data_IF_147585063224
#
_entry.id   IF_147585063224
#
_cell.length_a   1.000
_cell.length_b   1.000
_cell.length_c   1.000
_cell.angle_alpha   90.00
_cell.angle_beta   90.00
_cell.angle_gamma   90.00
#
_symmetry.space_group_name_H-M   'P 1'
#
loop_
_entity.id
_entity.type
_entity.pdbx_description
1 polymer ?
#
# COMPACT_ATOMS: atom_id res chain seq x y z
N UNK A 1 10.85 -14.47 -21.58
CA UNK A 1 10.40 -15.58 -20.82
C UNK A 1 9.70 -15.25 -19.33
N UNK A 2 8.92 -14.56 -18.86
CA UNK A 2 8.63 -14.76 -17.72
C UNK A 2 8.19 -15.78 -16.84
N UNK A 3 8.67 -16.46 -16.07
CA UNK A 3 7.77 -18.25 -15.41
C UNK A 3 6.83 -17.31 -14.80
N UNK A 4 6.02 -17.62 -14.89
CA UNK A 4 4.26 -17.36 -14.79
C UNK A 4 4.37 -18.80 -13.34
N UNK A 5 4.32 -18.05 -12.17
CA UNK A 5 3.57 -18.71 -11.21
C UNK A 5 2.68 -18.42 -11.17
N UNK A 6 2.10 -20.05 -11.44
CA UNK A 6 0.43 -19.64 -11.88
C UNK A 6 0.00 -19.31 -10.20
N UNK A 7 -0.96 -18.39 -10.39
CA UNK A 7 -1.62 -17.85 -8.89
C UNK A 7 -3.19 -19.08 -8.79
N UNK A 8 -2.80 -19.29 -9.66
CA UNK A 8 -4.45 -20.22 -10.07
C UNK A 8 -4.21 -21.54 -9.83
N UNK A 9 -4.91 -22.84 -8.99
CA UNK A 9 -4.82 -23.70 -9.42
C UNK A 9 -5.73 -23.94 -10.47
N UNK A 10 -6.45 -25.30 -10.83
CA UNK A 10 -6.86 -25.50 -11.83
C UNK A 10 -8.58 -25.03 -11.89
N UNK A 11 -9.01 -23.78 -11.98
CA UNK A 11 -9.90 -22.86 -11.57
C UNK A 11 -10.49 -22.38 -12.76
N UNK A 12 -11.25 -22.25 -12.84
CA UNK A 12 -12.60 -21.75 -14.27
C UNK A 12 -12.32 -20.07 -13.67
N UNK A 13 -11.46 -19.75 -14.36
CA UNK A 13 -11.27 -18.29 -14.76
C UNK A 13 -12.81 -16.99 -14.95
N UNK A 14 -12.98 -16.74 -14.20
CA UNK A 14 -14.41 -16.04 -14.58
C UNK A 14 -14.07 -14.82 -16.16
N UNK A 15 -14.61 -14.71 -16.67
CA UNK A 15 -14.73 -13.99 -17.95
C UNK A 15 -14.24 -12.55 -18.15
N UNK A 16 -14.71 -11.99 -16.90
CA UNK A 16 -14.35 -10.61 -16.43
C UNK A 16 -12.79 -10.45 -16.04
N UNK A 17 -12.31 -11.44 -15.71
CA UNK A 17 -10.84 -11.50 -15.65
C UNK A 17 -9.90 -11.77 -17.33
N UNK A 18 -10.51 -11.88 -17.80
CA UNK A 18 -10.33 -11.40 -19.51
C UNK A 18 -10.11 -10.57 -19.99
N UNK A 19 -11.74 -10.09 -19.68
CA UNK A 19 -12.38 -8.60 -20.31
C UNK A 19 -12.18 -7.71 -19.75
N UNK A 20 -11.63 -7.61 -18.32
CA UNK A 20 -10.91 -6.36 -17.87
C UNK A 20 -9.69 -5.82 -18.19
N UNK A 21 -8.91 -6.74 -19.11
CA UNK A 21 -7.47 -6.01 -19.02
C UNK A 21 -7.73 -5.46 -20.24
N UNK A 22 -8.56 -6.25 -21.20
CA UNK A 22 -8.58 -5.76 -22.82
C UNK A 22 -9.55 -4.12 -22.29
N UNK A 23 -10.45 -3.99 -21.64
CA UNK A 23 -10.99 -2.95 -21.57
C UNK A 23 -9.90 -2.18 -21.09
N UNK A 24 -8.65 -2.26 -19.99
CA UNK A 24 -7.53 -1.36 -20.14
C UNK A 24 -7.00 -0.75 -21.48
N UNK A 25 -6.62 -1.86 -21.80
CA UNK A 25 -5.80 -1.96 -23.43
C UNK A 25 -6.62 -0.79 -24.13
N UNK A 26 -8.18 -1.26 -24.38
CA UNK A 26 -8.81 -0.46 -25.18
C UNK A 26 -9.30 1.19 -24.49
N UNK A 27 -8.91 1.11 -23.22
CA UNK A 27 -9.30 2.69 -22.91
C UNK A 27 -7.66 3.75 -23.09
N UNK A 28 -6.95 2.93 -22.90
CA UNK A 28 -5.10 3.53 -23.71
C UNK A 28 -5.82 3.67 -25.01
N UNK A 29 -6.29 3.28 -26.12
CA UNK A 29 -6.38 3.43 -27.37
C UNK A 29 -7.38 4.14 -27.50
N UNK A 30 -8.45 4.15 -26.66
CA UNK A 30 -9.56 5.26 -27.66
C UNK A 30 -9.56 6.70 -27.03
N UNK A 31 -9.17 6.46 -26.06
CA UNK A 31 -8.82 8.02 -25.49
C UNK A 31 -7.82 9.10 -26.02
N UNK A 32 -8.17 10.28 -26.08
CA UNK A 32 -7.21 11.26 -27.22
C UNK A 32 -6.30 11.84 -26.16
N UNK A 33 -5.07 11.00 -25.66
CA UNK A 33 -4.55 12.19 -24.85
C UNK A 33 -3.27 11.48 -25.64
N UNK A 34 -1.87 12.83 -25.53
CA UNK A 34 -0.62 13.36 -25.94
C UNK A 34 -0.01 12.10 -24.87
N UNK A 35 -0.08 11.76 -23.67
CA UNK A 35 0.83 11.30 -22.49
C UNK A 35 0.33 10.44 -21.78
N UNK A 36 0.10 9.46 -21.36
CA UNK A 36 -0.50 8.61 -20.57
C UNK A 36 0.73 8.72 -19.20
N UNK A 37 0.10 8.88 -17.99
CA UNK A 37 0.89 8.28 -17.06
C UNK A 37 0.27 7.22 -15.84
N UNK A 38 1.19 6.02 -16.04
CA UNK A 38 0.98 4.92 -15.21
C UNK A 38 1.53 4.65 -13.80
N UNK A 39 1.52 4.06 -12.81
CA UNK A 39 2.41 3.20 -12.20
C UNK A 39 2.49 1.62 -12.47
N UNK A 40 4.09 1.66 -12.17
CA UNK A 40 4.20 0.13 -12.31
C UNK A 40 3.87 -0.96 -12.03
N UNK A 41 2.85 -0.82 -11.50
CA UNK A 41 2.05 -1.95 -11.02
C UNK A 41 1.22 -2.06 -12.09
N UNK A 42 1.10 -1.33 -12.92
CA UNK A 42 0.16 -1.46 -14.26
C UNK A 42 0.92 -1.96 -15.94
N UNK A 43 2.33 -2.38 -15.24
CA UNK A 43 3.25 -2.28 -16.29
C UNK A 43 3.14 -3.71 -17.39
N UNK A 44 2.13 -4.52 -17.09
CA UNK A 44 1.73 -5.72 -18.07
C UNK A 44 0.99 -5.21 -18.83
N UNK A 45 -0.30 -4.38 -18.57
CA UNK A 45 -1.42 -4.05 -19.28
C UNK A 45 -0.35 -2.69 -20.49
N UNK A 46 0.35 -2.09 -19.96
CA UNK A 46 1.18 -1.23 -20.95
C UNK A 46 1.77 -2.12 -21.99
N UNK A 47 3.00 -3.47 -21.20
CA UNK A 47 3.40 -3.99 -22.61
C UNK A 47 2.15 -4.89 -23.37
N UNK A 48 1.10 -5.46 -22.95
CA UNK A 48 -0.18 -5.37 -23.84
C UNK A 48 -0.19 -4.86 -24.39
N UNK A 49 -0.96 -3.12 -24.49
CA UNK A 49 -0.88 -2.06 -25.80
C UNK A 49 0.06 -2.09 -26.15
N UNK A 50 1.56 -1.55 -25.64
CA UNK A 50 2.50 -1.62 -26.64
C UNK A 50 2.21 -3.17 -28.00
N UNK A 51 2.43 -4.21 -27.39
CA UNK A 51 2.34 -5.31 -28.56
C UNK A 51 1.05 -5.08 -29.29
N UNK A 52 -0.11 -4.80 -28.63
CA UNK A 52 -1.21 -4.94 -29.68
C UNK A 52 -0.92 -3.70 -30.56
N UNK A 53 -0.02 -2.49 -30.23
CA UNK A 53 -0.08 -1.37 -31.73
C UNK A 53 1.48 -1.79 -32.42
N UNK A 54 2.10 -2.71 -31.82
CA UNK A 54 2.88 -2.84 -32.53
C UNK A 54 2.46 -4.55 -33.52
N UNK A 55 2.05 -5.39 -33.50
CA UNK A 55 0.69 -6.50 -34.12
C UNK A 55 0.12 -5.67 -35.40
N UNK A 56 -0.67 -4.26 -34.98
CA UNK A 56 -1.82 -3.63 -35.33
C UNK A 56 -0.97 -2.94 -36.67
N UNK A 57 0.40 -2.60 -36.83
CA UNK A 57 1.23 -1.60 -37.52
C UNK A 57 0.24 0.08 -37.01
N UNK A 58 -0.09 0.50 -35.84
CA UNK A 58 -0.66 1.11 -35.43
C UNK A 58 -0.30 2.56 -35.97
N UNK A 59 -0.50 3.53 -36.20
CA UNK A 59 0.26 4.42 -36.41
C UNK A 59 0.57 5.70 -35.49
N UNK A 60 -0.53 5.86 -34.39
CA UNK A 60 -0.72 6.69 -33.21
C UNK A 60 -0.43 5.43 -32.21
N UNK A 61 1.08 5.33 -31.83
CA UNK A 61 1.43 4.66 -30.51
C UNK A 61 1.15 5.47 -29.92
N UNK A 62 0.70 5.09 -28.50
CA UNK A 62 0.93 6.41 -27.08
C UNK A 62 2.16 6.34 -26.47
N UNK A 63 2.11 7.56 -26.32
CA UNK A 63 3.43 7.52 -25.33
C UNK A 63 3.41 7.71 -24.25
N UNK A 64 3.87 7.00 -23.11
CA UNK A 64 3.76 6.19 -21.84
C UNK A 64 4.75 6.34 -20.64
N UNK A 65 4.38 7.13 -19.67
CA UNK A 65 5.41 6.89 -18.76
C UNK A 65 4.90 6.52 -17.15
N UNK A 66 5.70 5.55 -16.93
CA UNK A 66 5.91 4.68 -15.90
C UNK A 66 6.62 5.79 -14.28
N UNK A 67 5.60 5.32 -13.05
CA UNK A 67 6.33 5.97 -12.18
C UNK A 67 6.16 4.93 -11.26
N UNK A 68 7.23 5.00 -10.18
CA UNK A 68 7.62 3.82 -9.25
C UNK A 68 6.31 3.40 -8.37
N UNK A 69 5.66 2.37 -8.24
CA UNK A 69 5.22 2.00 -6.75
C UNK A 69 5.18 2.12 -5.77
N UNK A 70 5.03 3.17 -4.44
CA UNK A 70 4.91 2.81 -3.63
C UNK A 70 4.97 1.81 -2.53
N UNK A 71 6.40 1.70 -1.77
CA UNK A 71 6.28 0.47 -0.74
C UNK A 71 4.90 0.66 -0.03
N UNK A 72 4.74 -0.71 0.34
CA UNK A 72 3.71 -0.88 1.77
C UNK A 72 4.38 -0.40 3.05
N UNK A 73 3.84 0.04 4.33
CA UNK A 73 4.56 0.10 5.61
C UNK A 73 4.83 -1.29 6.34
N UNK A 74 4.04 -1.82 5.96
CA UNK A 74 4.76 -3.25 6.68
C UNK A 74 4.96 -4.00 5.77
N UNK A 75 6.00 -5.32 5.79
CA UNK A 75 6.17 -6.23 5.26
C UNK A 75 5.75 -7.56 5.13
N UNK A 76 4.95 -7.74 6.10
CA UNK A 76 4.35 -8.98 6.40
C UNK A 76 3.50 -9.71 5.23
N UNK A 77 3.67 -10.80 4.89
CA UNK A 77 3.01 -11.02 3.41
C UNK A 77 2.07 -11.98 3.61
N UNK A 78 1.16 -11.98 5.13
CA UNK A 78 -0.45 -12.42 5.65
C UNK A 78 -1.21 -11.22 5.29
N UNK A 79 -0.52 -10.05 5.56
CA UNK A 79 -1.76 -8.79 5.28
C UNK A 79 -1.72 -7.98 3.73
N UNK A 80 -2.03 -9.06 2.55
CA UNK A 80 -2.52 -8.53 1.18
C UNK A 80 -3.16 -7.54 0.82
N UNK A 81 -3.31 -6.76 2.08
CA UNK A 81 -5.04 -6.03 1.72
C UNK A 81 -4.60 -4.82 1.71
N UNK A 82 -4.58 -3.87 0.74
CA UNK A 82 -4.19 -3.01 0.99
C UNK A 82 -5.00 -1.99 1.34
N UNK A 83 -6.50 -2.09 1.42
CA UNK A 83 -7.04 -1.01 2.63
C UNK A 83 -6.91 -1.47 4.55
N UNK A 84 -5.95 -2.54 4.71
CA UNK A 84 -5.49 -2.16 6.13
C UNK A 84 -4.72 -1.01 6.41
N UNK A 85 -4.93 -0.82 7.51
CA UNK A 85 -4.49 0.77 7.79
C UNK A 85 -3.47 0.68 8.67
N UNK A 86 -2.95 -0.70 9.38
CA UNK A 86 -1.55 -1.32 8.94
C UNK A 86 -0.56 -0.75 7.71
N UNK A 87 -1.01 -1.05 6.63
CA UNK A 87 0.52 -0.97 5.83
C UNK A 87 -0.30 0.52 4.39
N UNK A 88 -0.99 1.33 5.09
CA UNK A 88 -1.51 2.00 3.88
C UNK A 88 -1.33 3.33 4.61
N UNK A 89 -1.26 4.41 4.82
CA UNK A 89 -1.43 6.10 5.03
C UNK A 89 -2.85 6.68 4.00
N UNK A 90 -3.93 6.78 4.77
CA UNK A 90 -5.28 7.01 3.95
C UNK A 90 -5.56 8.90 4.06
N UNK A 91 -5.42 9.22 3.20
CA UNK A 91 -5.87 10.86 2.84
C UNK A 91 -6.52 11.49 4.03
N UNK A 92 -7.28 10.63 4.54
CA UNK A 92 -8.54 11.29 5.99
C UNK A 92 -7.49 10.52 7.70
N UNK A 93 -6.29 10.24 7.06
CA UNK A 93 -5.79 10.00 8.94
C UNK A 93 -5.52 11.07 9.53
N UNK A 94 -5.47 10.46 11.02
CA UNK A 94 -5.26 11.77 12.08
C UNK A 94 -3.90 12.02 12.44
N UNK A 95 -3.61 13.10 12.88
CA UNK A 95 -1.91 13.54 12.95
C UNK A 95 -1.93 12.83 14.59
N UNK A 96 -0.48 12.57 14.97
CA UNK A 96 -0.11 11.84 15.99
C UNK A 96 0.69 12.53 16.82
N UNK A 97 1.03 13.35 17.14
CA UNK A 97 2.20 13.77 18.34
C UNK A 97 3.34 13.40 18.29
N UNK A 98 4.32 14.10 17.92
CA UNK A 98 5.77 13.83 18.47
C UNK A 98 6.80 14.81 18.27
N UNK A 99 8.49 14.68 19.23
CA UNK A 99 8.92 15.88 19.23
C UNK A 99 10.22 15.16 18.52
N UNK A 100 10.70 15.76 17.66
CA UNK A 100 11.63 15.68 16.27
C UNK A 100 13.05 16.81 16.67
N UNK A 101 14.31 16.23 15.93
CA UNK A 101 15.10 16.99 15.55
C UNK A 101 15.43 18.00 14.83
N UNK A 102 15.43 18.95 14.53
CA UNK A 102 15.30 20.02 13.58
C UNK A 102 17.02 19.80 12.89
N UNK A 103 17.08 18.99 12.01
CA UNK A 103 18.00 19.28 10.84
C UNK A 103 17.44 19.28 9.05
N UNK A 104 17.83 19.75 9.16
CA UNK A 104 17.34 20.14 7.46
C UNK A 104 18.47 19.57 6.24
N UNK A 105 18.08 18.33 5.67
CA UNK A 105 18.58 18.11 4.47
C UNK A 105 18.88 18.65 3.15
N UNK A 106 20.07 18.55 2.02
CA UNK A 106 19.68 19.83 0.53
C UNK A 106 19.39 18.42 -0.01
N UNK A 107 20.05 17.71 -0.09
CA UNK A 107 19.29 16.78 -1.30
C UNK A 107 19.14 15.42 -0.47
N UNK A 108 18.06 14.35 -1.36
CA UNK A 108 17.76 12.80 -1.06
C UNK A 108 19.11 12.23 -0.32
N UNK A 109 20.35 12.21 -1.33
CA UNK A 109 21.75 11.43 -1.70
C UNK A 109 21.68 11.84 0.16
N UNK A 110 21.91 12.85 0.41
CA UNK A 110 22.72 13.25 1.67
C UNK A 110 22.01 12.79 2.87
N UNK A 111 20.52 12.11 3.03
CA UNK A 111 19.96 11.85 3.85
C UNK A 111 20.11 10.45 3.92
N UNK A 112 19.97 9.69 2.60
CA UNK A 112 20.38 8.04 2.65
C UNK A 112 21.73 7.97 3.09
N UNK A 113 22.94 8.77 2.89
CA UNK A 113 24.23 8.56 3.07
C UNK A 113 24.33 8.70 4.78
N UNK A 114 23.73 9.50 5.35
CA UNK A 114 23.65 9.56 7.08
C UNK A 114 22.92 8.27 7.62
N UNK A 115 21.68 8.07 7.07
CA UNK A 115 21.01 6.81 7.51
C UNK A 115 21.66 5.52 7.24
N UNK A 116 22.09 5.40 6.22
CA UNK A 116 23.35 4.29 5.99
C UNK A 116 24.51 3.89 7.09
N UNK A 117 24.85 5.22 7.15
CA UNK A 117 25.90 5.47 8.05
C UNK A 117 25.81 5.05 9.85
N UNK A 118 24.20 4.95 9.84
CA UNK A 118 23.57 5.36 11.33
C UNK A 118 24.12 6.62 12.38
N UNK A 119 24.14 8.25 11.78
CA UNK A 119 24.29 8.66 11.93
C UNK A 119 22.85 9.46 12.16
N UNK A 120 21.76 9.29 10.98
CA UNK A 120 20.28 9.99 11.42
C UNK A 120 19.89 8.28 11.82
N UNK A 121 19.04 8.42 12.94
CA UNK A 121 18.10 7.97 13.48
C UNK A 121 16.63 6.93 12.85
N UNK A 122 16.06 6.29 13.16
CA UNK A 122 15.22 5.75 12.16
C UNK A 122 13.78 6.50 12.83
N UNK A 123 13.99 6.69 14.03
CA UNK A 123 12.95 7.36 14.66
C UNK A 123 12.37 8.78 14.12
N UNK A 124 13.81 9.58 14.05
CA UNK A 124 13.94 10.58 13.37
C UNK A 124 13.23 10.99 12.01
N UNK A 125 13.37 9.75 11.32
CA UNK A 125 13.06 9.75 9.95
C UNK A 125 11.59 9.65 9.96
N UNK A 126 11.26 8.78 10.33
CA UNK A 126 9.33 8.11 11.02
C UNK A 126 9.47 9.31 11.28
N UNK A 127 9.50 10.13 12.50
CA UNK A 127 9.05 11.54 12.37
C UNK A 127 8.48 12.37 12.08
N UNK A 128 10.21 12.81 11.23
CA UNK A 128 9.81 13.56 9.85
C UNK A 128 9.08 13.69 8.79
N UNK A 129 8.93 12.13 8.34
CA UNK A 129 8.06 11.81 6.87
C UNK A 129 6.60 11.60 7.55
N UNK A 130 6.21 10.90 9.33
CA UNK A 130 4.88 11.36 9.37
C UNK A 130 4.60 12.94 9.37
N UNK A 131 5.32 13.52 10.01
CA UNK A 131 4.82 14.88 9.64
C UNK A 131 4.66 15.53 8.96
N UNK A 132 6.06 15.38 7.53
CA UNK A 132 5.22 15.95 6.41
C UNK A 132 4.48 15.32 5.66
N UNK A 133 3.91 14.23 5.35
CA UNK A 133 2.76 13.43 5.14
C UNK A 133 1.48 14.55 5.58
N UNK A 134 1.35 14.88 6.90
CA UNK A 134 0.16 14.90 7.72
C UNK A 134 0.15 16.37 6.97
N UNK A 135 0.86 17.43 7.59
CA UNK A 135 1.15 18.60 6.45
C UNK A 135 0.82 18.31 4.52
N UNK A 136 1.17 17.66 3.85
CA UNK A 136 0.48 17.35 2.88
C UNK A 136 -1.00 16.81 2.76
N UNK A 137 -1.99 16.07 3.67
CA UNK A 137 -2.87 15.56 3.83
C UNK A 137 -3.95 16.64 4.50
N UNK A 138 -3.49 17.34 5.40
CA UNK A 138 -3.93 18.28 5.70
C UNK A 138 -4.80 19.16 4.73
N UNK A 139 -4.38 20.04 3.63
CA UNK A 139 -5.26 20.34 2.58
C UNK A 139 -6.27 19.70 2.31
N UNK A 140 -6.14 17.95 2.13
CA UNK A 140 -7.49 17.33 1.66
C UNK A 140 -8.62 17.30 2.55
N UNK A 141 -7.85 17.27 4.01
CA UNK A 141 -8.67 17.39 5.04
C UNK A 141 -9.69 18.03 5.47
N UNK A 142 -9.13 19.22 5.68
CA UNK A 142 -9.85 20.71 5.20
C UNK A 142 -10.74 20.80 4.07
N UNK A 143 -10.82 20.34 3.22
CA UNK A 143 -11.51 20.33 2.02
C UNK A 143 -12.88 19.41 2.18
N UNK A 144 -12.40 18.23 3.03
CA UNK A 144 -13.50 17.35 3.35
C UNK A 144 -14.00 17.46 4.93
N UNK A 145 -13.47 18.40 5.49
CA UNK A 145 -14.19 18.68 6.54
C UNK A 145 -15.10 19.89 6.44
N UNK A 146 -14.75 20.59 5.42
CA UNK A 146 -15.41 22.21 4.84
C UNK A 146 -16.74 22.00 4.33
N UNK A 147 -16.74 20.76 3.26
CA UNK A 147 -17.45 20.35 2.40
C UNK A 147 -18.07 19.25 2.84
N UNK A 148 -19.54 19.13 3.48
CA UNK A 148 -20.54 18.28 3.91
C UNK A 148 -20.74 17.44 2.79
N UNK A 149 -20.72 18.13 1.79
CA UNK A 149 -21.58 16.57 0.27
C UNK A 149 -20.39 15.98 0.24
N UNK A 150 -18.99 16.36 0.43
CA UNK A 150 -18.01 15.36 -0.46
C UNK A 150 -17.64 14.38 0.91
N UNK A 151 -17.86 14.52 2.22
CA UNK A 151 -18.15 14.15 3.56
C UNK A 151 -19.19 13.10 3.23
N UNK A 152 -20.28 13.12 2.94
CA UNK A 152 -21.41 12.50 2.83
C UNK A 152 -21.10 11.37 2.11
N UNK A 153 -20.38 11.34 1.31
CA UNK A 153 -20.04 10.12 -0.10
C UNK A 153 -18.69 9.29 0.37
N UNK A 154 -17.62 9.73 1.76
CA UNK A 154 -16.67 8.93 2.12
C UNK A 154 -16.60 8.53 3.21
N UNK A 155 -17.71 8.93 4.24
CA UNK A 155 -18.38 8.57 5.65
C UNK A 155 -18.77 6.94 5.44
N UNK A 156 -19.36 6.48 4.42
CA UNK A 156 -20.12 5.32 4.28
C UNK A 156 -18.70 4.36 3.53
N UNK A 157 -17.80 5.01 3.04
CA UNK A 157 -16.75 4.45 2.89
C UNK A 157 -15.66 4.19 3.50
N UNK A 158 -15.07 4.60 4.41
CA UNK A 158 -14.52 4.84 5.39
C UNK A 158 -14.89 3.31 6.15
N UNK A 159 -13.44 2.68 5.56
CA UNK A 159 -13.48 0.87 6.26
C UNK A 159 -14.70 0.73 7.44
N UNK A 160 -15.47 0.40 7.17
CA UNK A 160 -15.59 -0.51 8.29
C UNK A 160 -14.68 -1.56 8.89
N UNK A 161 -14.59 -1.32 10.23
CA UNK A 161 -13.41 -2.46 10.86
C UNK A 161 -13.86 -3.37 10.46
N UNK A 162 -14.35 -4.37 9.75
CA UNK A 162 -15.10 -5.15 9.53
C UNK A 162 -15.78 -6.48 10.52
N UNK A 163 -16.79 -6.92 11.03
CA UNK A 163 -16.61 -7.72 11.98
C UNK A 163 -15.68 -8.66 12.13
N UNK A 164 -14.73 -8.91 11.34
CA UNK A 164 -13.04 -9.67 10.90
C UNK A 164 -12.10 -8.91 12.14
N UNK A 165 -12.24 -7.21 12.18
CA UNK A 165 -11.02 -7.01 12.86
C UNK A 165 -11.36 -7.29 14.38
N UNK A 166 -12.92 -7.05 14.80
CA UNK A 166 -13.45 -7.01 16.05
C UNK A 166 -12.91 -8.21 16.61
N UNK A 167 -12.85 -9.48 15.22
CA UNK A 167 -13.27 -11.17 15.77
C UNK A 167 -11.77 -11.48 16.00
N UNK A 168 -10.89 -10.88 15.26
CA UNK A 168 -9.35 -11.04 15.19
C UNK A 168 -8.84 -10.39 16.98
N UNK A 169 -9.70 -9.17 16.96
CA UNK A 169 -9.06 -8.54 18.55
C UNK A 169 -9.67 -9.49 19.76
N UNK A 170 -10.73 -9.86 19.74
CA UNK A 170 -11.48 -11.20 20.96
C UNK A 170 -10.53 -12.34 20.68
N UNK A 171 -10.11 -12.65 19.24
CA UNK A 171 -9.45 -14.07 19.49
C UNK A 171 -7.90 -14.19 19.93
N UNK A 172 -7.32 -12.63 20.11
CA UNK A 172 -6.26 -12.11 20.71
C UNK A 172 -6.66 -11.79 22.34
N UNK A 173 -7.20 -11.21 22.57
CA UNK A 173 -8.01 -11.58 24.01
C UNK A 173 -8.11 -12.66 24.48
N UNK A 174 -8.67 -13.74 24.23
CA UNK A 174 -8.69 -14.88 24.29
C UNK A 174 -7.46 -15.53 24.42
N UNK A 175 -6.88 -15.83 23.46
CA UNK A 175 -5.56 -16.48 23.50
C UNK A 175 -4.36 -15.83 24.77
N UNK A 176 -4.54 -14.48 25.11
CA UNK A 176 -3.77 -14.21 26.46
C UNK A 176 -4.43 -14.57 27.46
N UNK A 177 -6.13 -14.77 27.96
CA UNK A 177 -6.49 -15.44 28.70
C UNK A 177 -6.00 -16.53 29.19
N UNK A 178 -5.61 -17.66 28.22
CA UNK A 178 -4.89 -19.15 28.20
C UNK A 178 -3.69 -19.11 28.20
N UNK A 179 -2.83 -18.27 28.24
CA UNK A 179 -1.66 -18.19 28.49
C UNK A 179 -1.00 -17.75 30.19
N UNK A 180 -2.25 -17.67 31.26
CA UNK A 180 -2.05 -17.59 32.22
C UNK A 180 -2.52 -18.60 33.01
N UNK A 181 -2.50 -19.72 32.45
CA UNK A 181 -3.61 -20.92 32.90
C UNK A 181 -2.84 -22.29 32.79
N UNK A 182 -1.23 -21.91 32.17
CA UNK A 182 -0.88 -23.00 32.35
C UNK A 182 0.87 -22.76 32.02
N UNK A 183 1.07 -22.93 33.46
CA UNK A 183 2.29 -23.26 34.12
C UNK A 183 2.78 -24.47 33.65
N UNK A 184 3.82 -25.55 33.14
CA UNK A 184 4.41 -26.58 33.33
C UNK A 184 5.35 -26.48 34.81
N UNK A 185 5.05 -27.70 35.55
CA UNK A 185 5.39 -28.14 36.54
C UNK A 185 6.85 -28.17 36.62
N UNK A 186 7.94 -28.01 37.33
CA UNK A 186 8.96 -27.93 37.74
C UNK A 186 9.42 -29.72 37.80
N UNK A 187 10.55 -29.94 37.19
CA UNK A 187 11.05 -31.07 37.02
C UNK A 187 12.45 -31.17 37.65
N UNK A 188 12.88 -31.36 38.83
CA UNK A 188 13.26 -30.93 39.89
C UNK A 188 15.12 -32.67 39.33
N UNK A 189 16.00 -32.50 38.78
CA UNK A 189 17.05 -33.31 39.20
C UNK A 189 17.84 -32.95 40.00
N UNK A 190 17.99 -34.79 41.13
CA UNK A 190 18.15 -34.95 42.15
C UNK A 190 19.86 -35.50 41.46
N UNK A 191 20.88 -35.29 42.25
CA UNK A 191 22.09 -36.09 42.07
C UNK A 191 22.35 -36.99 42.81
N UNK A 192 23.19 -38.05 42.17
CA UNK A 192 23.02 -39.59 42.51
C UNK A 192 22.69 -39.89 44.50
#
# INVERSE_FOLDING_TARGET
YCKYMEPYGPGILPAAQIIYPCMQVAAVLCQKADIWLFSMDKRDIIMLTRDYCEDTNRGNKPTIFLHSALPNLLEDPEFQNSRHPGRTIFMLDEEKEGNGSNRTYSSMKELIVLYESGDLDSFDVKLALRKVINDILELVGEFFHSNKEAQAQIVPHRVEIGADVVKIQMQNEEMSGHLLSVTPSVIEYKPL
#
